data_IF_424023914571
#
_entry.id   IF_424023914571
#
_cell.length_a   1.000
_cell.length_b   1.000
_cell.length_c   1.000
_cell.angle_alpha   90.00
_cell.angle_beta   90.00
_cell.angle_gamma   90.00
#
_symmetry.space_group_name_H-M   'P 1'
#
loop_
_entity.id
_entity.type
_entity.pdbx_description
1 polymer ?
#
# COMPACT_ATOMS: atom_id res chain seq x y z
N UNK A 1 0.77 -51.07 8.68
CA UNK A 1 0.11 -50.70 6.93
C UNK A 1 0.76 -49.31 7.13
N UNK A 2 1.42 -49.80 5.62
CA UNK A 2 2.03 -48.32 4.59
C UNK A 2 1.54 -46.89 4.89
N UNK A 3 2.53 -45.58 4.72
CA UNK A 3 1.37 -44.48 4.83
C UNK A 3 1.14 -44.89 3.19
N UNK A 4 1.59 -45.42 1.98
CA UNK A 4 0.92 -45.81 0.96
C UNK A 4 -0.23 -46.15 1.03
N UNK A 5 -0.59 -47.21 1.92
CA UNK A 5 -1.95 -48.22 2.07
C UNK A 5 -2.89 -47.45 2.77
N UNK A 6 -2.79 -46.24 3.56
CA UNK A 6 -3.58 -45.45 4.25
C UNK A 6 -4.18 -44.54 3.04
N UNK A 7 -3.46 -43.71 2.37
CA UNK A 7 -3.91 -42.49 1.39
C UNK A 7 -4.65 -43.72 0.94
N UNK A 8 -4.10 -44.76 -0.52
CA UNK A 8 -5.13 -45.48 -0.95
C UNK A 8 -6.61 -45.88 -0.88
N UNK A 9 -7.07 -46.38 0.55
CA UNK A 9 -7.86 -46.47 1.34
C UNK A 9 -8.93 -45.48 1.47
N UNK A 10 -8.05 -44.25 2.11
CA UNK A 10 -8.51 -43.08 2.03
C UNK A 10 -9.80 -42.14 0.50
N UNK A 11 -8.74 -42.22 -0.45
CA UNK A 11 -8.86 -42.04 -1.51
C UNK A 11 -9.78 -42.98 -2.07
N UNK A 12 -10.08 -43.93 -1.83
CA UNK A 12 -11.31 -45.07 -2.40
C UNK A 12 -12.49 -45.03 -1.33
N UNK A 13 -12.60 -44.33 -0.07
CA UNK A 13 -13.45 -44.83 0.60
C UNK A 13 -14.80 -44.07 0.42
N UNK A 14 -14.94 -42.87 -0.93
CA UNK A 14 -15.97 -41.63 -1.02
C UNK A 14 -16.53 -42.75 -2.21
N UNK A 15 -15.82 -43.29 -2.73
CA UNK A 15 -16.36 -43.99 -4.44
C UNK A 15 -16.31 -46.06 -3.78
N UNK A 16 -16.37 -46.10 -3.05
CA UNK A 16 -16.57 -48.21 -2.46
C UNK A 16 -17.99 -48.56 -2.85
N UNK A 17 -18.52 -47.73 -2.97
CA UNK A 17 -20.09 -48.63 -3.45
C UNK A 17 -19.76 -47.98 -5.27
N UNK A 18 -19.21 -47.74 -6.12
CA UNK A 18 -18.84 -47.43 -7.37
C UNK A 18 -17.78 -48.26 -7.71
N UNK A 19 -17.33 -48.43 -6.84
CA UNK A 19 -16.02 -49.64 -7.32
C UNK A 19 -16.31 -51.02 -7.57
N UNK A 20 -17.32 -51.26 -6.09
CA UNK A 20 -17.99 -53.05 -5.67
C UNK A 20 -18.87 -53.11 -7.46
N UNK A 21 -19.47 -52.00 -7.93
CA UNK A 21 -20.05 -52.01 -9.06
C UNK A 21 -19.79 -52.54 -10.44
N UNK A 22 -18.26 -52.71 -10.68
CA UNK A 22 -17.01 -52.78 -11.63
C UNK A 22 -17.72 -54.20 -11.87
N UNK A 23 -17.65 -54.70 -13.01
CA UNK A 23 -16.91 -55.98 -13.23
C UNK A 23 -15.58 -56.31 -12.67
N UNK A 24 -14.91 -57.92 -12.45
CA UNK A 24 -13.79 -58.06 -11.57
C UNK A 24 -12.34 -57.53 -12.71
N UNK A 25 -12.51 -57.91 -13.71
CA UNK A 25 -11.37 -56.95 -14.32
C UNK A 25 -11.07 -55.95 -14.43
N UNK A 26 -12.05 -55.06 -14.51
CA UNK A 26 -12.15 -53.57 -14.38
C UNK A 26 -12.07 -53.20 -12.76
N UNK A 27 -12.60 -53.90 -11.71
CA UNK A 27 -12.18 -53.62 -10.19
C UNK A 27 -10.65 -53.64 -10.28
N UNK A 28 -9.99 -54.88 -10.42
CA UNK A 28 -8.21 -54.95 -10.53
C UNK A 28 -7.92 -54.05 -11.56
N UNK A 29 -7.86 -53.67 -13.12
CA UNK A 29 -7.51 -52.56 -13.37
C UNK A 29 -7.64 -51.16 -12.45
N UNK A 30 -8.57 -51.03 -12.31
CA UNK A 30 -8.75 -49.84 -11.06
C UNK A 30 -8.11 -49.43 -10.32
N UNK A 31 -7.69 -50.68 -9.11
CA UNK A 31 -6.84 -50.90 -8.01
C UNK A 31 -5.45 -50.92 -8.60
N UNK A 32 -5.05 -51.22 -9.40
CA UNK A 32 -3.86 -51.67 -9.75
C UNK A 32 -3.22 -49.80 -10.89
N UNK A 33 -3.94 -49.19 -11.60
CA UNK A 33 -3.70 -48.10 -11.77
C UNK A 33 -3.79 -46.41 -10.55
N UNK A 34 -4.39 -47.00 -9.33
CA UNK A 34 -4.65 -45.72 -8.22
C UNK A 34 -3.14 -46.24 -7.69
N UNK A 35 -3.43 -47.42 -7.65
CA UNK A 35 -1.74 -47.80 -6.67
C UNK A 35 -0.67 -47.01 -7.65
N UNK A 36 -0.67 -47.38 -8.45
CA UNK A 36 0.56 -47.02 -10.03
C UNK A 36 0.45 -45.30 -10.10
N UNK A 37 -0.96 -44.60 -10.15
CA UNK A 37 -0.74 -43.12 -9.94
C UNK A 37 -0.70 -42.25 -8.97
N UNK A 38 -0.72 -43.01 -7.50
CA UNK A 38 -0.54 -42.68 -6.08
C UNK A 38 0.84 -43.24 -6.22
N UNK A 39 1.71 -43.89 -6.27
CA UNK A 39 2.95 -44.26 -6.47
C UNK A 39 3.65 -42.85 -7.06
N UNK A 40 3.50 -42.78 -8.30
CA UNK A 40 4.03 -41.74 -9.41
C UNK A 40 3.99 -40.75 -8.63
N UNK A 41 2.25 -39.87 -8.29
CA UNK A 41 2.54 -38.79 -7.66
C UNK A 41 3.18 -38.80 -6.37
N UNK A 42 3.70 -39.70 -5.53
CA UNK A 42 4.33 -39.36 -4.02
C UNK A 42 6.17 -39.47 -4.72
N UNK A 43 6.53 -40.03 -5.64
CA UNK A 43 7.60 -40.07 -6.29
C UNK A 43 8.02 -38.72 -6.83
N UNK A 44 6.91 -38.08 -7.56
CA UNK A 44 7.31 -36.91 -8.26
C UNK A 44 6.95 -35.84 -6.84
N UNK A 45 7.08 -36.18 -5.70
CA UNK A 45 6.96 -35.08 -4.29
C UNK A 45 5.99 -34.63 -4.32
N UNK A 46 4.74 -34.97 -5.10
CA UNK A 46 3.29 -34.89 -4.82
C UNK A 46 2.75 -35.02 -3.44
N UNK A 47 2.14 -34.14 -2.22
CA UNK A 47 1.46 -35.22 -0.69
C UNK A 47 -0.03 -35.01 -1.18
N UNK A 48 -0.65 -35.87 -1.31
CA UNK A 48 -2.21 -35.47 -0.24
C UNK A 48 -2.73 -34.79 0.54
N UNK A 49 -3.60 -33.77 0.06
CA UNK A 49 -3.93 -32.51 0.66
C UNK A 49 -5.51 -33.08 1.20
N UNK A 50 -6.19 -33.06 -0.02
CA UNK A 50 -7.83 -33.25 0.62
C UNK A 50 -8.30 -34.43 -0.61
N UNK A 51 -9.20 -35.07 0.00
CA UNK A 51 -10.23 -35.85 -0.77
C UNK A 51 -11.61 -35.61 -0.42
N UNK A 52 -12.35 -35.44 -1.54
CA UNK A 52 -14.10 -34.94 -1.40
C UNK A 52 -14.84 -36.44 -1.30
N UNK A 53 -15.95 -35.96 -0.94
CA UNK A 53 -17.21 -37.02 -0.45
C UNK A 53 -17.59 -37.54 -2.29
N UNK A 54 -17.79 -38.26 -2.84
CA UNK A 54 -18.71 -38.44 -3.42
C UNK A 54 -20.17 -37.72 -4.09
N UNK A 55 -19.84 -37.38 -5.41
CA UNK A 55 -20.99 -36.40 -5.60
C UNK A 55 -21.49 -36.63 -6.90
N UNK A 56 -22.88 -36.14 -7.99
CA UNK A 56 -23.47 -36.08 -8.95
C UNK A 56 -23.13 -35.36 -9.61
N UNK A 57 -22.66 -35.31 -11.14
CA UNK A 57 -22.48 -33.85 -12.06
C UNK A 57 -22.97 -34.65 -13.68
N UNK A 58 -23.90 -34.15 -14.09
CA UNK A 58 -24.49 -34.02 -15.25
C UNK A 58 -24.22 -35.50 -15.56
N UNK A 59 -25.04 -36.81 -14.92
CA UNK A 59 -24.83 -37.90 -14.68
C UNK A 59 -23.99 -38.78 -14.15
N UNK A 60 -22.84 -38.03 -14.21
CA UNK A 60 -21.69 -39.22 -13.64
C UNK A 60 -21.75 -39.37 -11.95
N UNK A 61 -21.36 -40.40 -11.54
CA UNK A 61 -21.00 -40.26 -9.76
C UNK A 61 -19.27 -39.73 -10.26
N UNK A 62 -18.78 -38.88 -9.50
CA UNK A 62 -17.34 -38.49 -8.75
C UNK A 62 -16.99 -38.18 -7.66
N UNK A 63 -15.74 -38.59 -7.56
CA UNK A 63 -15.05 -37.56 -6.61
C UNK A 63 -13.79 -37.53 -6.62
N UNK A 64 -13.25 -35.97 -6.33
CA UNK A 64 -11.57 -35.75 -6.63
C UNK A 64 -10.77 -35.95 -5.25
N UNK A 65 -9.28 -35.56 -5.58
CA UNK A 65 -8.48 -35.92 -4.67
C UNK A 65 -7.21 -35.15 -4.88
N UNK A 66 -7.01 -33.98 -3.94
CA UNK A 66 -6.43 -33.07 -4.53
C UNK A 66 -4.73 -33.23 -4.09
N UNK A 67 -3.43 -33.18 -4.78
CA UNK A 67 -2.50 -33.41 -4.71
C UNK A 67 -1.50 -32.06 -4.63
N UNK A 68 -1.08 -31.75 -4.05
CA UNK A 68 -0.15 -30.68 -3.93
C UNK A 68 1.92 -30.70 -3.83
N UNK A 69 2.13 -30.40 -4.66
CA UNK A 69 4.11 -30.33 -4.47
C UNK A 69 3.97 -28.61 -4.00
N UNK A 70 5.27 -28.41 -3.48
CA UNK A 70 5.52 -27.41 -3.36
C UNK A 70 7.55 -27.21 -4.08
N UNK A 71 7.82 -26.25 -4.27
CA UNK A 71 8.96 -25.82 -4.43
C UNK A 71 9.87 -24.70 -4.15
N UNK A 72 10.63 -23.97 -4.04
CA UNK A 72 11.46 -23.07 -3.70
C UNK A 72 12.26 -23.02 -5.04
N UNK A 73 12.58 -21.93 -5.59
CA UNK A 73 13.20 -20.99 -6.48
C UNK A 73 14.02 -19.91 -5.90
N UNK A 74 14.87 -19.67 -5.22
CA UNK A 74 15.17 -18.59 -4.62
C UNK A 74 14.44 -18.38 -3.55
N UNK A 75 13.94 -16.87 -4.24
CA UNK A 75 12.43 -16.52 -2.83
C UNK A 75 11.08 -16.08 -3.38
N UNK A 76 10.97 -16.83 -4.87
CA UNK A 76 9.84 -17.57 -5.08
C UNK A 76 8.99 -18.87 -4.85
N UNK A 77 8.33 -19.00 -4.21
CA UNK A 77 7.66 -20.56 -4.21
C UNK A 77 6.77 -21.01 -4.99
N UNK A 78 7.09 -21.67 -6.05
CA UNK A 78 6.37 -22.47 -7.00
C UNK A 78 5.52 -23.25 -6.20
N UNK A 79 4.03 -23.57 -6.78
CA UNK A 79 3.09 -24.76 -5.80
C UNK A 79 2.53 -24.76 -7.09
N UNK A 80 2.63 -26.36 -7.02
CA UNK A 80 1.57 -27.11 -8.18
C UNK A 80 0.28 -28.24 -7.25
N UNK A 81 -0.23 -27.96 -8.03
CA UNK A 81 -1.84 -29.17 -7.27
C UNK A 81 -2.00 -30.04 -8.74
N UNK A 82 -2.23 -31.25 -8.68
CA UNK A 82 -2.78 -32.27 -9.36
C UNK A 82 -4.49 -32.65 -8.60
N UNK A 83 -5.33 -32.22 -9.36
CA UNK A 83 -6.53 -32.76 -9.01
C UNK A 83 -6.52 -33.85 -9.60
N UNK A 84 -6.83 -34.98 -9.17
CA UNK A 84 -7.28 -36.41 -9.24
C UNK A 84 -8.32 -36.80 -9.33
N UNK A 85 -9.25 -36.70 -10.42
CA UNK A 85 -11.05 -36.97 -10.17
C UNK A 85 -11.43 -38.17 -10.65
N UNK A 86 -12.15 -39.07 -9.76
CA UNK A 86 -12.38 -40.28 -10.55
C UNK A 86 -14.22 -40.13 -11.29
N UNK A 87 -14.38 -40.49 -12.01
CA UNK A 87 -15.31 -40.32 -12.65
C UNK A 87 -16.19 -41.64 -12.96
N UNK A 88 -17.34 -42.18 -12.81
CA UNK A 88 -17.88 -43.32 -12.78
C UNK A 88 -19.73 -42.83 -13.78
N UNK A 89 -19.23 -43.74 -14.66
CA UNK A 89 -21.05 -43.18 -15.76
C UNK A 89 -20.62 -44.94 -16.46
N UNK A 90 -21.00 -45.81 -15.98
CA UNK A 90 -21.23 -47.23 -16.55
C UNK A 90 -19.77 -47.72 -16.45
N UNK A 91 -18.52 -47.21 -16.83
CA UNK A 91 -16.86 -47.27 -16.87
C UNK A 91 -16.27 -46.34 -15.63
N UNK A 92 -15.47 -46.33 -15.58
CA UNK A 92 -14.35 -45.53 -14.84
C UNK A 92 -13.57 -44.94 -15.79
N UNK A 93 -13.33 -43.77 -15.27
CA UNK A 93 -12.43 -42.66 -15.62
C UNK A 93 -11.17 -41.87 -14.70
N UNK A 94 -10.00 -41.79 -14.62
CA UNK A 94 -9.30 -40.70 -13.80
C UNK A 94 -9.21 -39.91 -14.63
N UNK A 95 -9.40 -38.59 -14.26
CA UNK A 95 -8.94 -37.38 -15.23
C UNK A 95 -8.00 -36.95 -14.09
N UNK A 96 -6.87 -36.12 -14.69
CA UNK A 96 -5.81 -35.71 -13.80
C UNK A 96 -5.94 -34.23 -14.39
N UNK A 97 -6.19 -33.06 -13.94
CA UNK A 97 -5.74 -31.78 -13.88
C UNK A 97 -4.61 -31.38 -13.28
N UNK A 98 -3.36 -30.60 -13.97
CA UNK A 98 -2.47 -30.36 -13.39
C UNK A 98 -2.30 -28.45 -13.71
N UNK A 99 -2.59 -27.67 -12.63
CA UNK A 99 -2.20 -26.60 -12.15
C UNK A 99 -0.72 -26.12 -11.52
N UNK A 100 -0.50 -25.22 -11.15
CA UNK A 100 0.26 -23.99 -10.59
C UNK A 100 0.09 -22.78 -10.37
N UNK A 101 0.97 -21.97 -9.44
CA UNK A 101 0.55 -20.66 -9.45
C UNK A 101 2.21 -20.60 -8.63
N UNK A 102 2.46 -19.12 -8.50
CA UNK A 102 3.72 -18.23 -7.90
C UNK A 102 3.13 -17.87 -6.39
N UNK A 103 4.12 -18.15 -4.90
CA UNK A 103 4.24 -17.20 -3.94
C UNK A 103 5.33 -16.46 -4.03
N UNK A 104 4.75 -15.17 -3.77
CA UNK A 104 6.44 -14.01 -3.49
C UNK A 104 6.15 -13.89 -2.03
N UNK A 105 6.01 -14.43 -0.50
CA UNK A 105 6.16 -14.57 0.51
C UNK A 105 7.44 -13.91 0.87
N UNK A 106 8.28 -15.09 0.66
CA UNK A 106 9.99 -14.51 0.95
C UNK A 106 10.26 -13.19 0.16
N UNK A 107 10.31 -13.11 -0.94
CA UNK A 107 10.42 -12.45 -1.67
C UNK A 107 9.82 -10.92 -1.43
N UNK A 108 8.91 -10.90 -0.57
CA UNK A 108 8.31 -9.67 -0.01
C UNK A 108 9.01 -9.41 1.57
N UNK A 109 9.37 -10.76 2.62
CA UNK A 109 10.22 -10.75 3.45
C UNK A 109 11.68 -9.78 3.18
N UNK A 110 12.15 -10.21 2.49
CA UNK A 110 13.72 -10.07 2.27
C UNK A 110 13.72 -8.25 1.52
N UNK A 111 12.89 -8.33 0.29
CA UNK A 111 12.27 -6.60 0.31
C UNK A 111 12.03 -6.05 1.50
N UNK A 112 11.58 -6.34 2.53
CA UNK A 112 11.32 -5.76 3.62
C UNK A 112 12.49 -5.04 4.35
N UNK A 113 12.79 -6.17 4.40
CA UNK A 113 14.74 -6.29 5.40
C UNK A 113 15.42 -5.22 5.00
N UNK A 114 15.36 -5.59 3.42
CA UNK A 114 17.00 -4.51 2.54
C UNK A 114 16.28 -3.08 2.89
N UNK A 115 15.13 -3.18 2.55
CA UNK A 115 14.79 -1.27 2.57
C UNK A 115 14.82 -0.78 4.44
N UNK A 116 14.53 -1.64 5.12
CA UNK A 116 14.53 -1.16 6.53
C UNK A 116 16.19 -1.47 7.19
N UNK A 117 17.07 -1.68 6.75
CA UNK A 117 18.54 -2.10 6.45
C UNK A 117 19.15 -0.94 6.11
N UNK A 118 18.24 -0.48 4.60
CA UNK A 118 18.80 0.22 4.03
C UNK A 118 18.65 1.96 4.03
N UNK A 119 17.24 2.45 4.82
CA UNK A 119 16.30 3.35 4.56
C UNK A 119 15.70 4.09 6.09
N UNK A 120 15.37 3.03 7.14
CA UNK A 120 15.03 3.11 8.32
C UNK A 120 15.69 3.03 9.43
N UNK A 121 17.17 3.07 9.59
CA UNK A 121 18.18 2.26 10.55
C UNK A 121 17.80 2.81 11.94
N UNK A 122 17.04 3.76 12.75
CA UNK A 122 16.73 4.41 13.57
C UNK A 122 15.25 5.14 13.73
N UNK A 123 14.24 4.47 12.92
CA UNK A 123 12.51 5.20 13.62
C UNK A 123 12.10 4.48 14.41
N UNK A 124 12.28 5.08 15.65
CA UNK A 124 11.58 4.37 17.14
C UNK A 124 10.38 4.21 16.98
N UNK A 125 9.03 4.12 16.17
CA UNK A 125 7.82 4.23 16.08
C UNK A 125 7.15 3.43 15.17
N UNK A 126 6.17 3.06 16.28
CA UNK A 126 5.02 1.58 15.24
C UNK A 126 4.53 2.34 13.82
N UNK A 127 4.29 3.27 13.86
CA UNK A 127 3.44 4.32 12.71
C UNK A 127 4.71 4.37 11.40
N UNK A 128 5.66 4.19 11.47
CA UNK A 128 7.03 4.45 10.72
C UNK A 128 7.39 3.12 10.13
N UNK A 129 7.08 2.18 10.85
CA UNK A 129 7.10 0.54 10.45
C UNK A 129 5.91 0.51 9.97
N UNK A 130 4.51 0.79 10.17
CA UNK A 130 3.54 0.74 9.44
C UNK A 130 3.73 1.30 7.77
N UNK A 131 3.97 2.54 8.32
CA UNK A 131 4.66 3.06 6.56
C UNK A 131 5.31 2.09 5.72
N UNK A 132 6.63 1.72 6.52
CA UNK A 132 7.38 1.07 5.66
C UNK A 132 6.94 -0.02 4.67
N UNK A 133 6.22 -0.91 5.59
CA UNK A 133 5.68 -2.15 5.41
C UNK A 133 4.02 -1.68 4.01
N UNK A 134 3.75 -0.68 4.30
CA UNK A 134 2.85 -0.02 3.05
C UNK A 134 3.24 0.61 1.73
N UNK A 135 4.89 1.21 2.01
CA UNK A 135 5.59 1.50 1.02
C UNK A 135 6.24 -0.09 -0.09
N UNK A 136 6.55 -1.03 0.77
CA UNK A 136 7.18 -2.25 0.31
C UNK A 136 6.43 -2.90 0.19
N UNK A 137 5.06 -2.71 0.32
CA UNK A 137 3.45 -3.56 -0.37
C UNK A 137 3.91 -2.85 -1.53
N UNK A 138 3.36 -1.90 -2.25
CA UNK A 138 3.41 -1.17 -3.22
C UNK A 138 3.91 -1.66 -4.33
N UNK A 139 5.70 -1.40 -3.96
CA UNK A 139 6.45 -2.07 -4.77
C UNK A 139 6.40 -3.39 -4.76
N UNK A 140 5.97 -4.35 -3.95
CA UNK A 140 5.79 -5.73 -4.45
C UNK A 140 4.76 -5.69 -4.84
N UNK A 141 2.97 -5.16 -5.15
CA UNK A 141 2.03 -5.02 -5.88
C UNK A 141 2.73 -4.94 -7.80
N UNK A 142 3.32 -4.18 -7.77
CA UNK A 142 4.35 -3.58 -9.24
C UNK A 142 5.07 -4.50 -9.89
N UNK A 143 5.63 -5.49 -9.12
CA UNK A 143 6.66 -6.52 -9.24
C UNK A 143 5.58 -7.70 -9.52
N UNK A 144 4.58 -7.82 -8.44
CA UNK A 144 3.66 -8.77 -9.22
C UNK A 144 3.13 -8.73 -10.51
N UNK A 145 2.59 -7.17 -10.79
CA UNK A 145 1.91 -6.87 -12.33
C UNK A 145 2.91 -7.56 -13.32
N UNK A 146 4.30 -6.95 -12.94
CA UNK A 146 5.43 -7.44 -14.22
C UNK A 146 5.38 -9.27 -14.24
N UNK A 147 5.42 -9.74 -12.90
CA UNK A 147 5.91 -11.12 -13.45
C UNK A 147 4.50 -11.71 -14.43
N UNK A 148 3.12 -11.42 -13.73
CA UNK A 148 1.87 -11.64 -14.16
C UNK A 148 2.19 -11.77 -15.90
N UNK A 149 1.93 -10.46 -15.91
CA UNK A 149 1.97 -10.04 -17.57
C UNK A 149 2.88 -10.70 -18.29
N UNK A 150 4.45 -11.02 -17.58
CA UNK A 150 5.23 -12.09 -18.58
C UNK A 150 5.17 -13.34 -18.52
N UNK A 151 4.39 -13.69 -17.66
CA UNK A 151 3.24 -15.53 -17.78
C UNK A 151 2.32 -15.64 -18.33
N UNK A 152 1.37 -14.05 -18.35
CA UNK A 152 0.58 -14.01 -19.70
C UNK A 152 0.65 -14.22 -20.97
N UNK A 153 1.98 -13.86 -21.19
CA UNK A 153 2.41 -13.89 -22.71
C UNK A 153 3.00 -15.21 -23.25
N UNK A 154 3.02 -16.06 -22.58
CA UNK A 154 3.58 -17.52 -22.49
C UNK A 154 2.78 -18.37 -21.76
N UNK A 155 1.81 -18.64 -21.68
CA UNK A 155 0.85 -19.23 -21.34
C UNK A 155 -0.34 -19.33 -21.82
N UNK A 156 -1.04 -20.48 -22.66
CA UNK A 156 -2.06 -20.26 -23.46
C UNK A 156 -3.37 -20.55 -22.26
N UNK A 157 -3.55 -20.73 -21.10
CA UNK A 157 -4.94 -20.53 -20.39
C UNK A 157 -4.61 -19.94 -19.16
N UNK A 158 -5.34 -18.53 -19.18
CA UNK A 158 -5.41 -17.58 -17.71
C UNK A 158 -7.25 -17.69 -17.58
N UNK A 159 -6.97 -18.93 -16.62
CA UNK A 159 -8.19 -19.23 -16.29
C UNK A 159 -8.50 -19.63 -14.78
N UNK A 160 -10.09 -18.92 -14.14
CA UNK A 160 -10.43 -19.43 -12.85
C UNK A 160 -11.06 -20.84 -12.93
N UNK A 161 -10.02 -21.85 -12.49
CA UNK A 161 -10.22 -23.19 -12.96
C UNK A 161 -10.48 -23.41 -11.02
N UNK A 162 -11.86 -24.27 -10.86
CA UNK A 162 -12.37 -23.92 -10.21
C UNK A 162 -12.10 -24.94 -8.75
N UNK A 163 -10.93 -25.00 -8.61
CA UNK A 163 -10.29 -25.21 -7.25
C UNK A 163 -10.77 -24.73 -5.97
N UNK A 164 -11.14 -25.79 -4.88
CA UNK A 164 -12.02 -25.58 -3.72
C UNK A 164 -10.91 -24.71 -2.61
N UNK A 165 -11.49 -23.52 -2.02
CA UNK A 165 -10.76 -23.01 -1.28
C UNK A 165 -9.82 -23.26 0.15
N UNK A 166 -10.32 -24.33 0.25
CA UNK A 166 -9.83 -25.65 1.59
C UNK A 166 -8.14 -25.73 1.18
N UNK A 167 -8.49 -26.28 -0.32
CA UNK A 167 -7.17 -26.50 -0.99
C UNK A 167 -5.83 -25.52 -1.35
N UNK A 168 -6.51 -24.57 -1.74
CA UNK A 168 -5.65 -23.53 -2.35
C UNK A 168 -5.03 -22.38 -1.26
N UNK A 169 -6.16 -22.56 -0.26
CA UNK A 169 -5.97 -21.22 0.62
C UNK A 169 -6.22 -19.91 0.77
N UNK A 170 -7.37 -19.67 0.30
CA UNK A 170 -7.69 -18.50 -1.01
C UNK A 170 -7.12 -17.33 -0.33
N UNK A 171 -5.70 -16.85 -1.37
CA UNK A 171 -5.29 -15.58 -1.58
C UNK A 171 -4.39 -15.85 -2.95
N UNK A 172 -4.29 -16.55 -3.65
CA UNK A 172 -3.69 -16.47 -4.66
C UNK A 172 -5.03 -16.18 -6.15
N UNK A 173 -4.84 -15.35 -6.13
CA UNK A 173 -5.88 -14.89 -7.67
C UNK A 173 -6.12 -15.57 -8.81
N UNK A 174 -4.80 -16.33 -8.54
CA UNK A 174 -4.57 -16.65 -10.25
C UNK A 174 -3.80 -18.07 -10.37
N UNK A 175 -4.67 -19.38 -10.61
CA UNK A 175 -3.89 -20.34 -11.27
C UNK A 175 -4.02 -20.64 -12.41
N UNK A 176 -2.56 -21.43 -13.01
CA UNK A 176 -2.75 -21.64 -14.20
C UNK A 176 -2.95 -22.72 -14.44
N UNK A 177 -3.57 -23.23 -15.55
CA UNK A 177 -3.94 -24.64 -15.69
C UNK A 177 -2.93 -24.67 -16.57
N UNK A 178 -2.01 -26.49 -16.53
CA UNK A 178 -1.33 -26.71 -17.55
C UNK A 178 -1.73 -27.68 -18.45
N UNK A 179 -2.52 -28.91 -18.00
CA UNK A 179 -2.07 -30.15 -18.94
C UNK A 179 -3.90 -30.78 -18.07
N UNK A 180 -4.22 -31.52 -19.18
CA UNK A 180 -5.40 -32.10 -18.09
C UNK A 180 -5.10 -33.58 -18.89
N UNK A 181 -5.13 -34.75 -18.61
CA UNK A 181 -5.12 -35.68 -19.18
C UNK A 181 -6.17 -37.15 -18.67
N UNK A 182 -6.45 -38.01 -19.47
CA UNK A 182 -7.64 -39.11 -18.86
C UNK A 182 -6.66 -40.42 -18.75
N UNK A 183 -6.77 -41.26 -18.01
CA UNK A 183 -6.69 -42.73 -18.43
C UNK A 183 -8.25 -44.00 -17.79
N UNK A 184 -8.41 -44.99 -18.10
CA UNK A 184 -9.03 -45.90 -17.96
C UNK A 184 -8.50 -47.12 -18.16
N UNK A 185 -7.06 -47.15 -18.80
CA UNK A 185 -6.40 -48.59 -18.98
C UNK A 185 -4.98 -48.04 -18.70
N UNK A 186 -4.24 -49.39 -18.21
CA UNK A 186 -2.79 -49.29 -17.78
C UNK A 186 -2.09 -48.97 -19.03
N UNK A 187 -2.18 -49.29 -20.11
CA UNK A 187 -1.40 -48.84 -21.44
C UNK A 187 -1.50 -47.30 -21.13
N UNK A 188 -2.01 -46.39 -20.86
CA UNK A 188 -2.29 -44.58 -20.59
C UNK A 188 -0.95 -44.48 -19.75
N UNK A 189 -0.59 -45.41 -18.89
CA UNK A 189 0.24 -45.04 -17.39
C UNK A 189 1.44 -43.90 -18.10
N UNK A 190 2.26 -44.10 -18.79
CA UNK A 190 3.48 -43.21 -19.93
C UNK A 190 2.63 -42.44 -20.33
N UNK A 191 2.13 -41.58 -20.45
CA UNK A 191 1.16 -40.20 -20.74
C UNK A 191 1.08 -39.30 -19.23
N UNK A 192 1.58 -39.83 -18.35
CA UNK A 192 1.17 -39.73 -16.85
C UNK A 192 2.54 -39.53 -16.56
N UNK A 193 3.75 -40.70 -17.01
CA UNK A 193 5.36 -40.76 -16.57
C UNK A 193 5.37 -39.02 -17.17
N UNK A 194 5.30 -39.08 -18.82
CA UNK A 194 5.74 -38.12 -19.53
C UNK A 194 5.30 -36.68 -18.97
N UNK A 195 4.10 -36.77 -19.18
CA UNK A 195 3.51 -35.30 -18.27
C UNK A 195 4.07 -34.89 -17.39
N UNK A 196 4.24 -35.70 -15.91
CA UNK A 196 4.81 -35.69 -14.27
C UNK A 196 6.22 -34.83 -14.64
N UNK A 197 6.85 -35.17 -15.39
CA UNK A 197 8.46 -34.84 -15.32
C UNK A 197 8.19 -33.57 -16.26
N UNK A 198 7.67 -33.05 -17.27
CA UNK A 198 7.75 -32.41 -18.45
C UNK A 198 7.43 -30.94 -17.45
N UNK A 199 5.98 -31.03 -16.77
CA UNK A 199 4.98 -30.19 -16.35
C UNK A 199 5.91 -29.39 -14.99
N UNK A 200 6.95 -30.14 -14.29
CA UNK A 200 7.52 -30.13 -13.27
C UNK A 200 8.08 -28.60 -13.65
N UNK A 201 9.02 -28.73 -14.72
CA UNK A 201 10.97 -27.99 -15.17
C UNK A 201 10.00 -27.08 -15.79
N UNK A 202 9.47 -26.35 -16.68
CA UNK A 202 8.74 -25.66 -17.60
C UNK A 202 8.91 -24.25 -16.15
N UNK A 203 8.12 -24.32 -15.47
CA UNK A 203 7.53 -23.17 -14.57
C UNK A 203 8.76 -22.94 -13.45
N UNK A 204 10.03 -23.78 -13.58
CA UNK A 204 11.09 -23.86 -12.87
C UNK A 204 12.25 -22.76 -13.18
N UNK A 205 12.24 -23.28 -15.00
CA UNK A 205 12.94 -22.72 -16.03
C UNK A 205 12.18 -20.99 -16.11
N UNK A 206 11.19 -21.36 -16.03
CA UNK A 206 10.12 -19.49 -16.42
C UNK A 206 10.65 -18.70 -15.53
N UNK A 207 10.47 -19.30 -13.98
CA UNK A 207 11.37 -18.37 -12.78
C UNK A 207 13.00 -18.12 -12.98
N UNK A 208 13.48 -18.88 -13.12
CA UNK A 208 14.73 -19.25 -13.44
C UNK A 208 15.66 -17.47 -14.29
N UNK A 209 14.81 -18.01 -15.77
CA UNK A 209 15.44 -17.08 -17.34
C UNK A 209 14.65 -15.28 -16.38
N UNK A 210 13.63 -15.37 -15.50
CA UNK A 210 13.06 -14.03 -15.45
C UNK A 210 13.76 -13.18 -13.97
N UNK A 211 14.98 -14.23 -13.52
CA UNK A 211 15.71 -14.01 -12.94
C UNK A 211 16.01 -12.59 -12.79
N UNK A 212 16.97 -12.40 -13.78
CA UNK A 212 17.59 -11.19 -13.77
C UNK A 212 17.02 -9.63 -13.71
N UNK A 213 15.96 -10.76 -14.52
CA UNK A 213 14.73 -8.64 -14.73
C UNK A 213 14.12 -8.38 -12.91
N UNK A 214 13.36 -9.38 -12.55
CA UNK A 214 12.71 -9.45 -11.26
C UNK A 214 13.74 -8.82 -9.98
N UNK A 215 14.91 -9.41 -10.12
CA UNK A 215 16.12 -8.62 -9.77
C UNK A 215 16.37 -6.95 -10.19
N UNK A 216 16.52 -6.64 -11.00
CA UNK A 216 16.53 -5.45 -12.03
C UNK A 216 15.75 -4.63 -11.31
N UNK A 217 14.49 -5.06 -11.46
CA UNK A 217 13.27 -4.09 -11.38
C UNK A 217 13.48 -4.28 -9.37
N UNK A 218 13.73 -4.89 -8.82
CA UNK A 218 13.70 -4.66 -7.34
C UNK A 218 14.74 -3.92 -6.91
N UNK A 219 16.03 -3.71 -7.88
CA UNK A 219 17.16 -2.97 -7.44
C UNK A 219 16.75 -1.80 -7.60
N UNK A 220 16.30 -1.58 -8.74
CA UNK A 220 15.94 -0.08 -9.56
C UNK A 220 14.41 0.57 -8.56
N UNK A 221 13.78 -0.35 -7.74
CA UNK A 221 13.01 0.08 -6.72
C UNK A 221 12.93 0.61 -5.45
N UNK A 222 14.45 -0.43 -5.25
CA UNK A 222 15.21 -0.41 -3.71
C UNK A 222 15.61 1.06 -4.06
N UNK A 223 16.84 1.71 -5.09
CA UNK A 223 17.00 2.30 -5.47
C UNK A 223 16.39 3.81 -5.80
N UNK A 224 15.10 3.68 -6.30
CA UNK A 224 14.11 4.98 -6.07
C UNK A 224 13.71 5.25 -4.98
N UNK A 225 13.59 4.11 -3.94
CA UNK A 225 13.20 4.20 -2.76
C UNK A 225 14.12 4.69 -1.46
N UNK A 226 15.49 4.45 -1.96
CA UNK A 226 16.39 4.88 -0.95
C UNK A 226 17.28 5.14 -1.67
N UNK A 227 18.23 6.92 -1.79
CA UNK A 227 17.30 7.72 -1.25
C UNK A 227 16.23 8.08 -2.49
N UNK A 228 14.93 8.43 -1.85
CA UNK A 228 13.96 9.13 -2.61
C UNK A 228 14.40 10.80 -3.22
N UNK A 229 15.00 10.49 -4.74
CA UNK A 229 15.02 11.84 -5.36
C UNK A 229 14.13 12.44 -5.43
N UNK A 230 13.49 14.01 -5.11
CA UNK A 230 12.66 14.57 -4.42
C UNK A 230 12.14 15.47 -6.23
N UNK A 231 11.38 14.83 -6.82
CA UNK A 231 10.73 15.09 -8.29
C UNK A 231 10.03 16.69 -7.59
N UNK A 232 10.42 17.46 -8.17
CA UNK A 232 9.63 18.92 -8.05
C UNK A 232 8.26 19.32 -8.48
N UNK A 233 7.76 18.24 -9.49
CA UNK A 233 6.49 18.20 -9.15
C UNK A 233 5.57 17.11 -8.53
N UNK A 234 6.03 16.87 -7.42
CA UNK A 234 5.29 16.04 -6.28
C UNK A 234 4.89 16.72 -5.37
N UNK A 235 3.81 16.02 -4.17
CA UNK A 235 3.91 17.18 -3.04
C UNK A 235 4.88 17.14 -2.48
N UNK A 236 6.37 16.27 -2.36
CA UNK A 236 7.23 15.90 -1.58
C UNK A 236 8.16 17.21 -1.87
N UNK A 237 8.03 17.53 -3.00
CA UNK A 237 9.09 18.40 -3.89
C UNK A 237 8.31 19.99 -3.31
N UNK A 238 7.16 20.22 -3.68
CA UNK A 238 6.04 21.40 -2.82
C UNK A 238 6.55 21.73 -1.42
N UNK A 239 6.41 20.41 -0.49
CA UNK A 239 6.62 20.54 0.85
C UNK A 239 8.22 20.70 0.87
N UNK A 240 8.97 20.08 0.58
CA UNK A 240 10.69 20.31 0.62
C UNK A 240 10.82 21.75 0.04
N UNK A 241 9.94 22.26 -0.91
CA UNK A 241 10.44 23.90 -1.39
C UNK A 241 9.57 24.69 -0.27
N UNK A 242 8.82 24.74 0.60
CA UNK A 242 8.26 25.43 1.45
C UNK A 242 8.94 25.86 2.76
N UNK A 243 9.71 24.11 2.62
CA UNK A 243 10.61 23.80 3.69
C UNK A 243 11.93 24.68 3.97
N UNK A 244 12.59 24.71 2.64
CA UNK A 244 13.69 25.51 1.84
C UNK A 244 13.78 26.80 1.97
N UNK A 245 12.56 27.28 1.27
CA UNK A 245 12.34 29.25 1.41
C UNK A 245 12.23 29.56 2.85
N UNK A 246 11.38 28.72 3.86
CA UNK A 246 11.87 29.10 5.24
C UNK A 246 13.06 28.74 5.89
N UNK A 247 14.53 28.12 5.56
CA UNK A 247 15.53 28.38 6.69
C UNK A 247 16.22 29.73 6.79
N UNK A 248 16.07 29.73 7.62
CA UNK A 248 16.31 28.83 8.73
C UNK A 248 15.07 29.83 9.85
N UNK A 249 14.35 28.29 10.03
CA UNK A 249 12.66 28.31 10.30
C UNK A 249 11.78 27.90 10.40
N UNK A 250 12.00 26.50 9.23
CA UNK A 250 10.58 25.92 9.40
C UNK A 250 9.41 26.13 9.25
N UNK A 251 8.49 25.17 9.82
CA UNK A 251 6.69 25.48 9.56
C UNK A 251 5.86 24.69 10.57
N UNK A 252 5.14 25.08 11.24
CA UNK A 252 4.05 23.94 11.69
C UNK A 252 3.14 23.09 10.46
N UNK A 253 2.55 22.19 10.72
CA UNK A 253 1.80 21.02 9.40
C UNK A 253 0.99 22.05 8.82
N UNK A 254 0.07 22.18 9.82
CA UNK A 254 -0.80 23.35 9.18
C UNK A 254 -0.82 24.33 8.21
N UNK A 255 0.61 25.16 8.35
CA UNK A 255 1.09 25.82 7.08
C UNK A 255 1.54 24.82 5.76
N UNK A 256 2.18 23.80 5.84
CA UNK A 256 2.54 23.21 4.69
C UNK A 256 1.31 22.56 4.19
N UNK A 257 0.35 21.76 5.14
CA UNK A 257 -0.92 21.32 4.47
C UNK A 257 -1.47 22.45 3.23
N UNK A 258 -1.92 24.17 4.22
CA UNK A 258 -2.04 25.10 3.26
C UNK A 258 -1.09 25.60 2.04
N UNK A 259 0.04 25.11 1.85
CA UNK A 259 0.95 25.88 0.91
C UNK A 259 0.56 24.67 0.21
N UNK A 260 0.74 23.34 0.16
CA UNK A 260 0.57 22.33 -0.85
C UNK A 260 -1.34 22.60 -1.27
N UNK A 261 -1.87 22.96 -0.47
CA UNK A 261 -3.67 23.25 -1.28
C UNK A 261 -3.19 24.21 -1.66
N UNK A 262 -2.67 25.51 -1.31
CA UNK A 262 -2.24 26.49 -2.27
C UNK A 262 -1.98 26.48 -3.54
N UNK A 263 -1.01 25.32 -4.09
CA UNK A 263 -0.08 25.61 -4.74
C UNK A 263 0.27 24.22 -5.58
N UNK A 264 -0.44 23.19 -5.67
CA UNK A 264 -0.20 22.45 -6.14
C UNK A 264 -1.72 21.62 -6.34
N UNK A 265 -2.25 20.36 -5.86
CA UNK A 265 -3.61 20.25 -5.95
C UNK A 265 -4.36 20.08 -4.80
N UNK A 266 -5.93 19.94 -4.83
CA UNK A 266 -6.72 19.61 -3.58
C UNK A 266 -6.63 18.32 -3.35
N UNK A 267 -5.14 18.09 -2.43
CA UNK A 267 -5.28 16.53 -2.03
C UNK A 267 -5.73 16.44 -0.80
N UNK A 268 -6.19 15.04 -0.44
CA UNK A 268 -6.63 14.44 0.51
C UNK A 268 -5.64 14.53 1.60
N UNK A 269 -6.30 14.76 3.09
CA UNK A 269 -5.29 15.10 3.91
C UNK A 269 -4.17 13.84 4.11
N UNK A 270 -4.77 12.31 3.90
CA UNK A 270 -3.78 11.41 4.02
C UNK A 270 -2.45 11.38 2.95
N UNK A 271 -2.94 11.87 1.92
CA UNK A 271 -2.08 12.19 0.70
C UNK A 271 -0.79 13.30 1.44
N UNK A 272 -0.93 13.85 2.05
CA UNK A 272 -0.27 15.16 1.89
C UNK A 272 0.69 14.60 3.45
N UNK A 273 -0.13 14.09 4.65
CA UNK A 273 0.75 13.39 5.42
C UNK A 273 1.24 12.31 5.41
N UNK A 274 1.31 11.54 4.28
CA UNK A 274 2.16 10.27 3.71
C UNK A 274 3.45 11.16 2.89
N UNK A 275 3.34 12.13 2.35
CA UNK A 275 4.34 12.96 1.91
C UNK A 275 5.09 13.67 2.93
N UNK A 276 4.82 14.11 3.78
CA UNK A 276 5.24 14.47 5.22
C UNK A 276 6.53 13.41 5.83
N UNK A 277 5.39 12.12 6.01
CA UNK A 277 6.31 11.22 6.50
C UNK A 277 7.61 10.71 5.68
N UNK A 278 6.96 10.56 4.23
CA UNK A 278 8.15 10.27 3.58
C UNK A 278 9.27 10.95 3.78
N UNK A 279 9.49 12.35 3.34
CA UNK A 279 10.25 13.46 3.74
C UNK A 279 10.87 13.32 4.81
N UNK A 280 10.14 12.88 6.13
CA UNK A 280 10.65 12.81 7.70
C UNK A 280 11.52 11.45 7.68
N UNK A 281 11.28 10.40 7.12
CA UNK A 281 11.95 9.05 7.16
C UNK A 281 13.15 9.30 6.25
N UNK A 282 13.39 10.00 5.30
CA UNK A 282 13.93 9.88 4.53
C UNK A 282 15.05 11.14 4.67
N UNK A 283 15.01 11.74 5.94
CA UNK A 283 15.35 12.45 6.32
C UNK A 283 16.15 13.87 5.81
N UNK A 284 15.24 14.19 5.05
CA UNK A 284 14.74 15.31 4.64
C UNK A 284 14.55 16.97 5.34
N UNK A 285 13.42 16.05 6.35
CA UNK A 285 12.90 17.05 7.12
C UNK A 285 12.93 16.29 8.93
N UNK A 286 13.35 17.31 9.62
CA UNK A 286 13.33 16.79 11.42
C UNK A 286 12.20 17.13 11.13
N UNK A 287 11.42 16.63 12.81
CA UNK A 287 10.24 16.81 13.60
C UNK A 287 10.34 17.59 14.61
N UNK A 288 9.89 18.16 14.99
CA UNK A 288 9.71 18.72 16.69
C UNK A 288 7.95 19.03 17.11
N UNK A 289 8.21 17.97 18.36
CA UNK A 289 6.72 18.81 19.18
C UNK A 289 6.68 19.94 19.57
N UNK A 290 5.21 20.84 19.28
CA UNK A 290 5.09 21.83 19.60
C UNK A 290 5.29 21.56 21.44
N UNK A 291 5.85 22.97 21.67
CA UNK A 291 5.49 22.87 23.58
C UNK A 291 4.20 22.96 24.12
N UNK A 292 3.68 22.39 24.99
CA UNK A 292 2.25 22.45 25.44
C UNK A 292 1.90 23.22 25.80
N UNK A 293 1.84 24.40 26.26
CA UNK A 293 1.57 25.54 26.02
C UNK A 293 1.30 26.79 25.21
N UNK A 294 2.08 26.49 24.50
CA UNK A 294 1.91 27.20 22.93
C UNK A 294 1.01 26.15 22.20
N UNK A 295 0.90 25.24 22.32
CA UNK A 295 0.14 24.27 21.68
C UNK A 295 -1.18 24.99 22.03
N UNK A 296 -1.57 24.86 23.59
CA UNK A 296 -2.72 24.76 23.90
C UNK A 296 -3.32 26.27 23.40
N UNK A 297 -2.36 27.32 23.79
CA UNK A 297 -3.18 29.02 23.15
C UNK A 297 -3.02 28.79 21.94
N UNK A 298 -2.57 28.27 20.84
CA UNK A 298 -3.30 28.17 19.40
C UNK A 298 -4.31 27.66 19.28
N UNK A 299 -4.68 26.11 19.61
CA UNK A 299 -6.26 25.25 19.67
C UNK A 299 -7.58 26.77 20.79
N UNK A 300 -6.83 26.94 21.35
CA UNK A 300 -7.74 28.00 22.10
C UNK A 300 -8.30 29.10 21.37
N UNK A 301 -7.65 29.10 20.29
CA UNK A 301 -7.72 30.44 19.18
C UNK A 301 -8.69 29.85 17.52
N UNK A 302 -8.50 28.14 17.98
CA UNK A 302 -9.46 27.58 16.31
C UNK A 302 -8.47 27.40 15.60
N UNK A 303 -6.77 27.40 16.02
CA UNK A 303 -5.60 27.09 15.37
C UNK A 303 -5.95 25.35 15.44
N UNK A 304 -5.84 24.54 14.20
CA UNK A 304 -5.44 23.08 14.36
C UNK A 304 -3.80 22.86 13.55
N UNK A 305 -3.52 21.26 13.81
CA UNK A 305 -2.43 20.87 13.29
C UNK A 305 -1.57 21.33 13.79
N UNK A 306 -1.50 21.74 14.77
CA UNK A 306 -0.03 23.09 15.49
C UNK A 306 0.72 21.74 16.36
N UNK A 307 0.45 20.28 16.44
CA UNK A 307 1.60 19.41 17.15
C UNK A 307 2.78 19.41 16.43
N UNK A 308 2.74 19.62 15.51
CA UNK A 308 4.27 19.07 14.96
C UNK A 308 5.10 20.63 13.84
N UNK A 309 6.43 20.65 14.01
CA UNK A 309 7.16 21.97 13.20
C UNK A 309 7.55 21.12 13.21
N UNK A 310 7.67 20.91 11.57
CA UNK A 310 8.68 20.63 10.60
C UNK A 310 9.85 21.31 10.39
N UNK A 311 10.85 21.16 10.25
CA UNK A 311 12.59 21.69 9.71
C UNK A 311 12.81 20.98 8.81
N UNK A 312 13.95 21.84 7.99
CA UNK A 312 14.85 21.01 7.14
C UNK A 312 16.22 20.16 7.80
N UNK A 313 16.56 19.44 7.68
CA UNK A 313 17.49 18.22 8.70
C UNK A 313 18.89 18.52 7.54
N UNK A 314 20.02 18.50 8.01
CA UNK A 314 21.35 18.62 7.29
C UNK A 314 21.28 17.22 6.30
N UNK A 315 19.91 16.86 5.41
CA UNK A 315 19.61 16.15 4.54
C UNK A 315 20.22 17.50 3.06
N UNK A 316 20.56 16.67 2.17
CA UNK A 316 20.80 17.56 0.65
C UNK A 316 19.23 17.34 0.32
N UNK A 317 18.18 18.59 0.31
CA UNK A 317 17.30 18.92 -0.18
C UNK A 317 17.61 19.48 -0.98
N UNK A 318 17.94 19.16 -2.55
CA UNK A 318 17.78 19.91 -3.51
C UNK A 318 17.58 21.23 -3.92
N UNK A 319 17.42 22.08 -3.00
CA UNK A 319 16.20 23.25 -3.09
C UNK A 319 17.32 24.21 -3.92
N UNK A 320 17.95 24.59 -4.82
CA UNK A 320 18.16 25.32 -6.03
C UNK A 320 17.73 25.25 -7.04
N UNK A 321 17.37 23.25 -7.29
CA UNK A 321 16.74 22.82 -7.99
C UNK A 321 15.42 23.06 -7.97
N UNK A 322 14.57 22.80 -6.79
CA UNK A 322 13.39 23.15 -6.45
C UNK A 322 13.20 24.60 -6.65
N UNK A 323 14.14 25.61 -6.61
CA UNK A 323 13.50 26.87 -6.70
C UNK A 323 13.32 27.09 -8.24
N UNK A 324 14.15 26.63 -9.41
CA UNK A 324 14.22 26.85 -10.73
C UNK A 324 12.91 26.30 -10.84
N UNK A 325 12.15 25.28 -10.93
CA UNK A 325 11.77 24.84 -11.48
C UNK A 325 9.94 25.31 -10.50
N UNK A 326 10.57 25.61 -9.19
CA UNK A 326 9.08 26.05 -8.20
C UNK A 326 8.85 27.32 -8.19
N UNK A 327 9.65 28.38 -7.94
CA UNK A 327 9.59 29.96 -7.72
C UNK A 327 8.49 30.34 -8.59
N UNK A 328 8.35 30.21 -9.93
CA UNK A 328 7.35 30.96 -10.92
C UNK A 328 6.23 30.20 -10.87
N UNK A 329 5.93 28.86 -10.10
CA UNK A 329 4.88 28.48 -10.27
C UNK A 329 4.18 28.68 -8.94
N UNK A 330 5.00 29.02 -7.72
CA UNK A 330 4.56 29.05 -6.45
C UNK A 330 4.08 30.38 -6.00
N UNK A 331 3.33 30.43 -4.90
CA UNK A 331 3.34 31.90 -4.71
C UNK A 331 3.59 31.48 -2.74
N UNK A 332 5.32 32.39 -2.77
CA UNK A 332 5.58 32.05 -1.29
C UNK A 332 5.24 33.21 -0.30
N UNK A 333 5.30 32.28 1.15
CA UNK A 333 4.85 33.09 2.17
C UNK A 333 4.64 32.75 3.66
N UNK A 334 4.15 32.70 4.59
CA UNK A 334 4.28 32.21 5.74
C UNK A 334 2.89 30.99 6.44
N UNK A 335 2.17 31.09 4.99
CA UNK A 335 1.04 30.35 5.31
C UNK A 335 0.05 29.93 6.53
N UNK A 336 0.20 31.52 7.57
CA UNK A 336 -0.88 31.14 8.36
C UNK A 336 -2.07 31.10 8.32
N UNK A 337 -2.53 30.35 9.51
CA UNK A 337 -3.94 29.71 9.17
C UNK A 337 -4.98 31.16 8.80
N UNK A 338 -6.01 30.85 8.00
CA UNK A 338 -7.12 32.18 7.84
C UNK A 338 -7.93 32.41 8.83
N UNK A 339 -7.96 33.30 9.50
CA UNK A 339 -9.58 33.80 10.32
C UNK A 339 -10.74 33.81 9.01
N UNK A 340 -11.61 33.02 9.57
CA UNK A 340 -13.09 33.66 8.85
C UNK A 340 -13.84 34.39 9.44
N UNK A 341 -14.75 34.66 8.65
CA UNK A 341 -15.37 36.02 9.33
C UNK A 341 -16.43 35.50 10.50
N UNK A 342 -16.71 34.42 10.08
CA UNK A 342 -18.12 33.84 10.93
C UNK A 342 -17.30 33.51 12.19
N UNK A 343 -16.00 32.76 12.27
CA UNK A 343 -14.95 32.78 13.62
C UNK A 343 -14.91 34.45 14.51
N UNK A 344 -14.27 35.19 13.59
CA UNK A 344 -14.37 36.42 14.08
C UNK A 344 -15.68 37.18 14.92
N UNK A 345 -16.94 36.72 14.14
CA UNK A 345 -18.15 37.77 14.48
C UNK A 345 -18.48 36.77 15.94
N UNK A 346 -18.75 35.49 15.83
CA UNK A 346 -18.73 34.54 17.39
C UNK A 346 -18.03 34.51 18.48
N UNK A 347 -16.46 35.37 18.27
CA UNK A 347 -16.10 35.46 19.19
C UNK A 347 -16.03 36.99 19.60
N UNK A 348 -16.98 37.75 19.39
CA UNK A 348 -17.36 39.36 19.63
C UNK A 348 -18.61 39.19 20.58
N UNK A 349 -18.23 40.16 21.74
CA UNK A 349 -19.57 40.38 22.54
C UNK A 349 -20.41 41.61 22.38
N UNK A 350 -20.70 40.98 20.98
CA UNK A 350 -21.48 42.59 20.61
C UNK A 350 -22.82 41.81 19.49
N UNK A 351 -24.18 41.97 19.58
CA UNK A 351 -25.16 41.75 18.26
C UNK A 351 -24.31 41.78 16.93
N UNK A 352 -24.86 40.31 16.33
CA UNK A 352 -24.30 40.14 15.03
C UNK A 352 -24.35 41.18 14.00
N UNK A 353 -25.82 41.94 14.03
CA UNK A 353 -25.99 42.63 12.95
C UNK A 353 -25.02 43.99 13.13
N UNK A 354 -25.14 44.36 14.16
CA UNK A 354 -23.97 45.67 14.53
C UNK A 354 -22.26 45.18 14.17
N UNK A 355 -22.31 44.12 14.34
CA UNK A 355 -20.59 43.73 14.16
C UNK A 355 -20.22 43.66 12.19
N UNK A 356 -21.58 43.01 11.78
CA UNK A 356 -21.36 43.05 10.58
C UNK A 356 -21.50 43.89 9.74
N UNK A 357 -21.85 45.31 10.31
CA UNK A 357 -22.20 46.52 10.05
C UNK A 357 -20.80 47.38 10.04
N UNK A 358 -20.16 47.23 11.51
CA UNK A 358 -18.95 47.64 11.56
C UNK A 358 -17.83 46.58 10.69
N UNK A 359 -18.01 45.52 10.12
CA UNK A 359 -17.00 44.76 9.12
C UNK A 359 -17.08 45.60 8.27
N UNK A 360 -18.11 45.78 7.19
CA UNK A 360 -18.30 46.46 6.24
C UNK A 360 -17.94 47.72 6.07
N UNK A 361 -18.21 48.25 7.27
CA UNK A 361 -17.37 50.12 7.06
C UNK A 361 -15.79 49.94 7.24
N UNK A 362 -15.57 48.79 8.40
CA UNK A 362 -13.57 48.82 8.13
C UNK A 362 -13.38 48.37 6.71
N UNK A 363 -13.86 47.17 6.34
CA UNK A 363 -13.84 47.15 4.89
C UNK A 363 -13.36 47.94 3.71
N UNK A 364 -14.68 48.96 3.54
CA UNK A 364 -14.91 49.57 2.37
C UNK A 364 -13.82 51.16 2.79
N UNK A 365 -13.81 51.46 4.54
CA UNK A 365 -12.01 52.20 4.17
C UNK A 365 -10.93 51.20 4.34
N UNK A 366 -11.03 50.29 3.78
CA UNK A 366 -9.43 49.37 3.71
C UNK A 366 -8.51 48.81 5.00
N UNK A 367 -9.37 49.40 5.95
CA UNK A 367 -8.61 48.73 7.53
C UNK A 367 -8.41 47.23 7.77
N UNK A 368 -9.76 46.37 6.92
CA UNK A 368 -9.61 44.94 6.89
C UNK A 368 -9.69 44.76 5.03
N UNK A 369 -8.76 44.16 4.92
CA UNK A 369 -8.59 42.33 3.68
C UNK A 369 -9.64 41.85 4.04
N UNK A 370 -10.36 41.35 3.35
CA UNK A 370 -11.14 40.52 2.82
C UNK A 370 -10.84 39.59 2.17
N UNK A 371 -10.48 38.33 1.79
CA UNK A 371 -9.76 37.57 0.38
C UNK A 371 -10.37 36.07 0.60
N UNK A 372 -10.69 35.03 -0.81
CA UNK A 372 -10.68 34.24 -0.62
C UNK A 372 -9.30 33.72 -0.53
N UNK A 373 -8.97 32.33 0.29
CA UNK A 373 -7.70 31.48 0.34
C UNK A 373 -8.22 30.19 0.61
N UNK A 374 -7.38 28.91 0.86
CA UNK A 374 -7.50 27.82 1.00
C UNK A 374 -7.25 27.52 2.52
N UNK A 375 -8.00 26.75 3.35
CA UNK A 375 -7.52 26.28 4.40
C UNK A 375 -6.33 24.67 4.48
N UNK A 376 -6.21 24.32 5.81
CA UNK A 376 -5.51 23.44 5.63
C UNK A 376 -6.26 22.21 4.64
N UNK A 377 -7.90 22.49 5.05
CA UNK A 377 -8.39 20.83 4.67
C UNK A 377 -9.17 21.38 2.90
N UNK A 378 -8.06 22.55 2.11
CA UNK A 378 -8.54 22.49 0.86
C UNK A 378 -9.78 23.58 0.83
N UNK A 379 -10.39 23.40 2.07
CA UNK A 379 -11.69 24.37 1.78
C UNK A 379 -11.67 25.73 1.53
N UNK A 380 -12.23 26.50 0.68
CA UNK A 380 -12.17 27.57 0.72
C UNK A 380 -12.73 28.41 1.62
N UNK A 381 -11.98 29.17 2.36
CA UNK A 381 -12.71 30.49 3.31
C UNK A 381 -12.60 31.88 2.96
N UNK A 382 -13.09 32.73 3.02
CA UNK A 382 -13.22 34.16 2.95
C UNK A 382 -12.23 34.84 4.40
N UNK A 383 -11.04 34.62 4.17
CA UNK A 383 -9.66 35.41 4.98
C UNK A 383 -10.14 36.84 5.30
N UNK A 384 -10.36 36.95 6.35
CA UNK A 384 -10.21 38.68 7.11
C UNK A 384 -8.62 39.03 7.62
N UNK A 385 -7.62 39.66 7.24
CA UNK A 385 -6.58 40.40 7.58
C UNK A 385 -6.92 41.94 8.04
N UNK A 386 -6.32 42.32 9.29
CA UNK A 386 -5.82 43.52 9.33
C UNK A 386 -4.83 44.38 8.41
N UNK A 387 -5.56 45.60 7.83
CA UNK A 387 -4.32 46.10 6.65
C UNK A 387 -3.57 47.48 7.22
N UNK A 388 -4.74 48.38 8.21
CA UNK A 388 -4.10 49.35 8.62
C UNK A 388 -3.90 49.30 10.81
N UNK A 389 -3.14 50.07 11.27
CA UNK A 389 -3.55 50.34 12.31
C UNK A 389 -4.33 50.81 13.32
N UNK A 390 -5.22 50.53 14.33
CA UNK A 390 -6.72 50.37 14.71
C UNK A 390 -6.44 51.73 16.03
N UNK A 391 -4.72 52.17 16.63
CA UNK A 391 -5.00 53.46 17.39
C UNK A 391 -6.16 53.98 17.43
N UNK A 392 -6.45 54.73 16.14
CA UNK A 392 -7.51 55.86 16.17
C UNK A 392 -9.22 55.02 16.44
N UNK A 393 -9.13 54.26 16.17
CA UNK A 393 -10.64 53.60 15.93
C UNK A 393 -11.11 53.48 17.73
N UNK A 394 -12.65 53.29 17.71
CA UNK A 394 -13.18 53.52 19.26
C UNK A 394 -14.25 52.21 19.37
N UNK A 395 -14.75 51.94 20.14
CA UNK A 395 -15.77 50.91 20.51
C UNK A 395 -15.74 49.28 19.79
N UNK A 396 -16.76 48.98 18.77
CA UNK A 396 -16.82 47.14 18.04
C UNK A 396 -15.75 47.88 17.40
N UNK A 397 -15.65 48.62 16.06
CA UNK A 397 -14.68 48.65 15.53
C UNK A 397 -13.25 48.04 16.08
N UNK A 398 -12.68 48.85 17.20
CA UNK A 398 -11.52 48.68 17.77
C UNK A 398 -11.73 46.96 18.11
N UNK A 399 -12.60 46.52 19.09
CA UNK A 399 -12.48 45.21 18.89
C UNK A 399 -12.21 44.55 17.96
N UNK A 400 -13.05 44.32 16.68
CA UNK A 400 -13.14 43.46 15.50
C UNK A 400 -11.03 43.77 15.01
N UNK A 401 -10.62 44.99 14.83
CA UNK A 401 -9.01 45.20 14.65
C UNK A 401 -8.00 44.13 15.79
N UNK A 402 -8.82 44.67 17.16
CA UNK A 402 -8.00 43.70 17.65
C UNK A 402 -7.74 42.42 17.94
N UNK A 403 -8.97 41.71 17.71
CA UNK A 403 -9.18 40.20 17.99
C UNK A 403 -8.80 39.86 16.57
N UNK A 404 -9.34 40.16 15.64
CA UNK A 404 -8.25 40.14 13.69
C UNK A 404 -6.76 40.03 14.11
N UNK A 405 -6.65 41.12 14.18
CA UNK A 405 -4.69 40.96 14.68
C UNK A 405 -4.24 40.25 15.43
N UNK A 406 -4.65 39.76 17.09
CA UNK A 406 -4.28 38.71 17.91
C UNK A 406 -4.08 37.53 17.17
N UNK A 407 -5.13 37.07 16.55
CA UNK A 407 -5.29 35.75 16.03
C UNK A 407 -4.16 35.79 15.03
N UNK A 408 -3.64 36.52 14.44
CA UNK A 408 -2.33 36.49 13.67
C UNK A 408 -1.00 36.68 14.63
N UNK A 409 -1.01 37.09 15.14
CA UNK A 409 0.18 37.76 16.19
C UNK A 409 0.55 36.43 17.06
N UNK A 410 -0.25 35.87 17.45
CA UNK A 410 -0.35 34.17 18.08
C UNK A 410 0.92 33.14 17.54
N UNK A 411 0.42 33.18 16.48
CA UNK A 411 0.68 32.65 14.91
C UNK A 411 1.89 32.67 14.97
N UNK A 412 2.97 34.14 14.97
CA UNK A 412 3.82 34.39 14.30
C UNK A 412 4.91 34.55 15.82
N UNK A 413 3.97 34.23 16.57
CA UNK A 413 4.85 34.54 18.19
C UNK A 413 5.38 33.44 18.07
N UNK A 414 4.26 32.52 18.33
CA UNK A 414 4.55 30.82 18.15
C UNK A 414 5.37 30.00 17.59
N UNK A 415 5.37 30.56 16.23
CA UNK A 415 6.90 30.53 15.08
C UNK A 415 8.24 30.51 15.92
N UNK A 416 8.34 32.30 15.99
CA UNK A 416 9.27 32.64 16.59
C UNK A 416 9.40 32.22 18.14
N UNK A 417 9.23 31.50 18.99
CA UNK A 417 9.56 31.02 20.13
C UNK A 417 9.69 29.43 19.50
N UNK A 418 8.99 28.58 18.85
CA UNK A 418 9.95 27.81 18.40
C UNK A 418 11.17 27.70 17.65
N UNK A 419 11.73 28.72 16.83
CA UNK A 419 12.73 28.91 15.93
C UNK A 419 13.69 29.51 16.89
N UNK A 420 13.68 30.11 18.27
CA UNK A 420 14.51 30.82 19.43
C UNK A 420 14.62 29.29 20.14
N UNK A 421 13.70 28.32 20.47
CA UNK A 421 14.16 27.05 21.22
C UNK A 421 15.53 26.20 20.30
N UNK A 422 15.89 26.70 19.33
CA UNK A 422 16.88 26.05 18.94
C UNK A 422 17.90 25.76 19.42
N UNK A 423 18.61 24.34 19.54
CA UNK A 423 20.20 24.75 20.40
C UNK A 423 20.66 25.43 19.29
N UNK A 424 21.77 26.03 19.92
CA UNK A 424 22.57 26.89 19.58
C UNK A 424 23.68 25.79 18.83
N UNK A 425 23.30 25.83 17.22
CA UNK A 425 24.37 24.75 16.22
C UNK A 425 25.82 25.29 16.18
N UNK A 426 26.40 25.45 17.13
CA UNK A 426 27.60 26.71 17.74
C UNK A 426 28.26 25.52 18.65
N UNK A 427 28.30 24.42 19.21
CA UNK A 427 28.71 23.54 20.18
C UNK A 427 29.03 22.22 19.58
N UNK A 428 29.50 22.47 18.47
CA UNK A 428 30.21 21.29 18.15
C UNK A 428 31.76 21.13 16.79
#
# INVERSE_FOLDING_TARGET
>A
MTARTAEVIQIKAPIRRQIRHLDGSSEQTFSELLKETVSRLRKNGYKLIHVTKSYRRRGNVRADNFWKKERRVENVKIVWLCTLSFIFDGNFKFQLDFDYWFEFSKFLQNLRGDLYESGFPYTSRDFAEEFGKGEATRALEKIREVVKERIKSQASGWGEHGVIDEVTGRKSPEICHRKEFSMSSLSELDKLRDGLDELTEEPVELVKKSQEKINEIAQNKLKELIPFSIDPNSPEGYLSFSLWFRKPGGGFEYQLYRFVQENYEILGKERIRDALLRLETHGYVRVRRTPKDLRKEMEKRGIKKCRRFYEIEDGDVPGEELSDVLRNKTRIGAYLAPLPRRRLVKHLDAPDHLVQKELRKLKRRKYLLERKVRDFSGKTVRKIKPKKSYRNLKGIKKQIMKKAGKFYDIQKEALDQVQEMRPDDRQV
#
